data_IF_545032257854
#
_entry.id   IF_545032257854
#
_cell.length_a   1.000
_cell.length_b   1.000
_cell.length_c   1.000
_cell.angle_alpha   90.00
_cell.angle_beta   90.00
_cell.angle_gamma   90.00
#
_symmetry.space_group_name_H-M   'P 1'
#
loop_
_entity.id
_entity.type
_entity.pdbx_description
1 polymer ?
#
# COMPACT_ATOMS: atom_id res chain seq x y z
N UNK A 1 27.74 -30.17 11.36
CA UNK A 1 27.01 -30.87 11.47
C UNK A 1 26.04 -30.69 11.29
N UNK A 2 25.55 -30.25 12.34
CA UNK A 2 23.74 -29.59 12.75
C UNK A 2 22.94 -28.61 12.03
N UNK A 3 23.87 -27.69 11.71
CA UNK A 3 23.20 -26.96 10.29
C UNK A 3 22.89 -27.45 9.28
N UNK A 4 23.81 -28.10 8.52
CA UNK A 4 23.39 -29.25 7.18
C UNK A 4 22.11 -30.30 7.70
N UNK A 5 22.24 -30.80 8.91
CA UNK A 5 20.91 -31.60 9.22
C UNK A 5 19.11 -30.64 9.40
N UNK A 6 19.68 -29.66 9.95
CA UNK A 6 18.48 -28.53 9.85
C UNK A 6 17.71 -28.21 8.43
N UNK A 7 19.15 -27.65 7.45
CA UNK A 7 18.72 -27.23 6.38
C UNK A 7 18.11 -28.55 5.01
N UNK A 8 18.09 -29.55 5.50
CA UNK A 8 17.54 -30.81 5.05
C UNK A 8 16.19 -31.46 5.41
N UNK A 9 16.39 -31.35 6.95
CA UNK A 9 14.51 -31.21 7.81
C UNK A 9 13.95 -30.15 7.11
N UNK A 10 14.30 -28.85 6.90
CA UNK A 10 13.50 -27.59 6.16
C UNK A 10 13.45 -27.96 4.78
N UNK A 11 13.69 -28.27 4.12
CA UNK A 11 14.15 -28.59 2.65
C UNK A 11 13.06 -29.92 2.34
N UNK A 12 12.60 -30.83 3.21
CA UNK A 12 11.56 -31.34 3.24
C UNK A 12 10.37 -30.94 3.48
N UNK A 13 10.67 -30.50 4.77
CA UNK A 13 9.37 -29.84 5.36
C UNK A 13 8.26 -28.96 4.45
N UNK A 14 9.99 -27.98 3.36
CA UNK A 14 9.20 -27.37 2.35
C UNK A 14 8.31 -28.10 1.06
N UNK A 15 8.79 -29.10 0.87
CA UNK A 15 8.74 -30.04 -0.26
C UNK A 15 6.96 -30.26 -0.14
N UNK A 16 7.02 -30.82 1.18
CA UNK A 16 5.33 -31.72 2.00
C UNK A 16 4.70 -30.08 1.80
N UNK A 17 4.54 -29.17 2.02
CA UNK A 17 3.87 -27.80 2.33
C UNK A 17 3.16 -27.58 0.70
N UNK A 18 4.50 -27.55 -0.02
CA UNK A 18 4.55 -27.25 -1.37
C UNK A 18 3.46 -28.28 -2.12
N UNK A 19 3.37 -29.49 -1.64
CA UNK A 19 2.47 -30.28 -1.67
C UNK A 19 0.70 -29.86 -1.80
N UNK A 20 0.73 -30.02 -0.24
CA UNK A 20 -0.38 -29.62 0.88
C UNK A 20 -0.87 -27.87 -0.03
N UNK A 21 -0.43 -26.95 -0.71
CA UNK A 21 -0.50 -25.84 -1.01
C UNK A 21 -1.00 -25.80 -2.94
N UNK A 22 -0.54 -27.16 -3.54
CA UNK A 22 -0.78 -27.10 -5.11
C UNK A 22 -2.42 -26.65 -5.21
N UNK A 23 -3.42 -27.33 -4.57
CA UNK A 23 -5.00 -26.99 -5.44
C UNK A 23 -5.24 -26.00 -4.84
N UNK A 24 -4.79 -24.62 -4.16
CA UNK A 24 -4.60 -23.27 -3.75
C UNK A 24 -4.02 -22.44 -4.75
N UNK A 25 -2.66 -23.26 -5.18
CA UNK A 25 -1.86 -22.46 -6.26
C UNK A 25 -2.51 -22.72 -7.73
N UNK A 26 -3.20 -23.45 -7.72
CA UNK A 26 -3.82 -24.37 -9.01
C UNK A 26 -5.22 -22.94 -9.12
N UNK A 27 -5.91 -22.87 -7.74
CA UNK A 27 -7.13 -22.73 -8.05
C UNK A 27 -6.67 -20.83 -8.12
N UNK A 28 -5.75 -20.03 -7.90
CA UNK A 28 -5.09 -18.69 -7.77
C UNK A 28 -4.67 -18.64 -9.16
N UNK A 29 -4.43 -19.72 -9.90
CA UNK A 29 -3.63 -19.83 -11.62
C UNK A 29 -4.61 -19.37 -12.83
N UNK A 30 -5.79 -20.16 -12.13
CA UNK A 30 -7.24 -20.02 -13.24
C UNK A 30 -8.35 -19.12 -12.52
N UNK A 31 -7.79 -18.48 -11.41
CA UNK A 31 -9.08 -17.29 -10.82
C UNK A 31 -8.31 -16.23 -10.07
N UNK A 32 -7.94 -15.39 -11.25
CA UNK A 32 -6.67 -14.17 -10.37
C UNK A 32 -7.92 -13.50 -9.41
N UNK A 33 -7.28 -12.83 -8.42
CA UNK A 33 -8.57 -12.35 -7.29
C UNK A 33 -8.67 -10.84 -7.50
N UNK A 34 -7.95 -10.29 -9.02
CA UNK A 34 -9.04 -9.26 -9.52
C UNK A 34 -9.27 -9.93 -10.65
N UNK A 35 -10.74 -9.29 -11.25
CA UNK A 35 -11.10 -9.74 -12.54
C UNK A 35 -11.22 -8.58 -13.53
N UNK A 36 -10.67 -7.26 -13.30
CA UNK A 36 -10.01 -6.38 -14.10
C UNK A 36 -8.62 -6.12 -13.47
N UNK A 37 -7.91 -5.10 -14.71
CA UNK A 37 -6.70 -4.64 -14.29
C UNK A 37 -6.86 -2.96 -13.38
N UNK A 38 -5.90 -3.58 -12.03
CA UNK A 38 -6.31 -2.16 -11.21
C UNK A 38 -4.82 -1.34 -11.34
N UNK A 39 -5.30 -0.10 -10.62
CA UNK A 39 -3.73 0.60 -10.55
C UNK A 39 -2.52 0.23 -9.97
N UNK A 40 -2.73 -1.18 -9.02
CA UNK A 40 -1.32 -1.99 -8.34
C UNK A 40 -0.21 -1.72 -9.43
N UNK A 41 -0.18 -1.90 -10.87
CA UNK A 41 0.73 -2.10 -11.76
C UNK A 41 1.37 -0.82 -11.79
N UNK A 42 0.63 0.58 -11.91
CA UNK A 42 1.18 1.94 -11.58
C UNK A 42 1.76 2.10 -10.31
N UNK A 43 1.33 1.66 -8.80
CA UNK A 43 1.37 2.15 -7.47
C UNK A 43 3.01 1.13 -7.03
N UNK A 44 2.99 0.28 -7.60
CA UNK A 44 4.23 -1.02 -7.36
C UNK A 44 5.44 -0.59 -8.50
N UNK A 45 5.00 0.02 -10.00
CA UNK A 45 6.05 0.33 -10.62
C UNK A 45 7.16 2.00 -9.94
N UNK A 46 5.98 2.89 -9.31
CA UNK A 46 6.32 3.81 -8.65
C UNK A 46 7.39 3.68 -7.57
N UNK A 47 7.19 2.51 -6.64
CA UNK A 47 7.57 1.67 -5.32
C UNK A 47 9.42 1.41 -5.75
N UNK A 48 9.26 0.77 -6.81
CA UNK A 48 10.49 0.00 -7.59
C UNK A 48 11.42 1.04 -7.97
N UNK A 49 10.72 2.04 -8.55
CA UNK A 49 11.34 3.07 -8.89
C UNK A 49 12.27 4.17 -8.68
N UNK A 50 11.78 3.88 -7.32
CA UNK A 50 12.48 4.83 -5.42
C UNK A 50 13.42 3.71 -5.11
N UNK A 51 12.50 2.66 -4.62
CA UNK A 51 13.67 1.56 -4.22
C UNK A 51 15.06 1.12 -4.76
N UNK A 52 15.13 0.94 -6.31
CA UNK A 52 16.50 1.03 -6.53
C UNK A 52 17.32 2.06 -7.07
N UNK A 53 17.01 3.55 -6.99
CA UNK A 53 17.53 4.86 -7.24
C UNK A 53 18.15 4.96 -5.75
N UNK A 54 17.45 5.05 -4.14
CA UNK A 54 17.69 4.73 -2.99
C UNK A 54 18.36 3.87 -2.18
N UNK A 55 17.97 2.52 -2.84
CA UNK A 55 18.84 1.33 -2.17
C UNK A 55 18.60 1.40 -1.00
N UNK A 56 17.63 1.69 -0.09
CA UNK A 56 17.52 1.09 1.22
C UNK A 56 18.08 0.01 2.12
N UNK A 57 18.53 0.35 3.34
CA UNK A 57 18.67 -1.18 3.96
C UNK A 57 17.53 -1.87 4.69
N UNK A 58 16.62 -1.27 5.59
CA UNK A 58 15.44 -1.69 6.19
C UNK A 58 14.32 -0.65 5.94
N UNK A 59 13.41 -2.02 5.02
CA UNK A 59 12.07 -1.11 4.57
C UNK A 59 10.63 -1.80 5.29
N UNK A 60 9.84 -1.19 5.44
CA UNK A 60 8.61 -1.43 6.02
C UNK A 60 7.61 -1.43 4.85
N UNK A 61 6.35 -2.50 4.88
CA UNK A 61 5.06 -2.10 4.05
C UNK A 61 4.50 -2.10 5.00
N UNK A 62 3.38 -1.18 5.38
CA UNK A 62 2.31 -0.84 6.05
C UNK A 62 0.88 -1.23 5.41
N UNK A 63 0.14 -1.69 5.77
CA UNK A 63 -1.09 -2.30 5.64
C UNK A 63 -1.14 -3.30 4.22
N UNK A 64 -0.62 -4.16 4.64
CA UNK A 64 0.11 -5.18 3.11
C UNK A 64 -1.02 -5.98 3.11
N UNK A 65 -1.78 -6.52 3.65
CA UNK A 65 -2.89 -6.84 3.66
C UNK A 65 -3.08 -8.46 2.87
N UNK A 66 -3.45 -8.61 1.97
CA UNK A 66 -3.29 -10.19 1.25
C UNK A 66 -1.89 -10.28 0.35
N UNK A 67 -1.50 -9.11 -0.32
CA UNK A 67 -0.80 -8.68 -1.40
C UNK A 67 0.29 -9.13 -1.22
N UNK A 68 1.27 -9.26 -2.10
CA UNK A 68 2.71 -10.08 -2.67
C UNK A 68 3.81 -8.82 -2.38
N UNK A 69 3.66 -7.45 -2.14
CA UNK A 69 4.37 -6.54 -2.36
C UNK A 69 5.64 -6.56 -1.16
N UNK A 70 5.39 -7.25 -0.09
CA UNK A 70 6.91 -7.13 0.84
C UNK A 70 7.54 -8.31 0.34
N UNK A 71 7.04 -9.36 -0.23
CA UNK A 71 7.65 -11.04 -0.75
C UNK A 71 8.81 -10.30 -2.58
N UNK A 72 7.97 -9.54 -3.27
CA UNK A 72 8.22 -8.93 -3.84
C UNK A 72 9.33 -7.90 -4.11
N UNK A 73 9.52 -7.23 -2.94
CA UNK A 73 10.83 -6.35 -2.56
C UNK A 73 11.55 -7.28 -1.46
N UNK A 74 11.50 -7.86 -0.83
CA UNK A 74 12.16 -9.40 -0.35
C UNK A 74 13.22 -10.05 -1.50
N UNK A 75 12.66 -10.33 -2.46
CA UNK A 75 12.74 -11.15 -3.80
C UNK A 75 14.13 -10.26 -4.56
N UNK A 76 13.98 -9.08 -4.25
CA UNK A 76 14.68 -8.33 -4.97
C UNK A 76 15.94 -8.09 -4.00
N UNK A 77 16.23 -8.70 -2.68
CA UNK A 77 17.05 -8.40 -2.15
C UNK A 77 17.27 -7.41 -0.87
N UNK A 78 16.12 -6.05 -0.33
CA UNK A 78 15.75 -6.02 0.82
C UNK A 78 15.47 -6.54 1.69
N UNK A 79 15.80 -6.29 2.29
CA UNK A 79 14.86 -6.36 4.35
C UNK A 79 14.08 -6.14 4.57
N UNK A 80 13.08 -6.72 4.25
CA UNK A 80 11.78 -6.22 4.94
C UNK A 80 11.24 -6.57 5.84
N UNK A 81 9.97 -6.02 6.66
CA UNK A 81 9.22 -6.03 7.87
C UNK A 81 8.06 -5.65 6.58
N UNK A 82 6.90 -6.53 7.49
CA UNK A 82 5.32 -5.94 6.77
C UNK A 82 4.49 -5.90 8.07
N UNK A 83 4.13 -4.65 8.29
CA UNK A 83 2.72 -4.93 9.18
C UNK A 83 1.42 -4.59 8.86
N UNK A 84 0.01 -5.25 9.28
CA UNK A 84 -0.92 -4.63 9.49
C UNK A 84 -1.98 -4.84 10.68
N UNK A 85 -3.28 -4.14 10.35
CA UNK A 85 -4.35 -4.71 11.45
C UNK A 85 -4.85 -5.60 10.95
N UNK A 86 -4.23 -6.99 11.31
CA UNK A 86 -5.09 -8.22 10.92
C UNK A 86 -6.65 -8.19 11.62
N UNK A 87 -6.63 -8.16 12.52
CA UNK A 87 -8.09 -8.09 13.19
C UNK A 87 -9.19 -7.09 13.36
N UNK A 88 -10.03 -7.30 12.99
CA UNK A 88 -11.12 -6.10 13.48
C UNK A 88 -11.54 -5.50 12.39
N UNK A 89 -10.25 -4.92 11.47
CA UNK A 89 -10.87 -3.87 10.14
C UNK A 89 -11.71 -5.06 9.03
N UNK A 90 -11.32 -5.97 8.93
CA UNK A 90 -12.30 -6.74 7.97
C UNK A 90 -13.10 -7.56 8.07
N UNK A 91 -14.30 -7.71 7.64
CA UNK A 91 -15.27 -8.81 7.73
C UNK A 91 -14.48 -10.39 7.93
N UNK A 92 -13.98 -10.80 9.33
CA UNK A 92 -12.54 -11.53 8.68
C UNK A 92 -11.80 -11.69 8.58
N UNK A 93 -11.03 -11.98 9.87
CA UNK A 93 -9.52 -12.20 9.69
C UNK A 93 -8.94 -12.50 8.33
N UNK A 94 -7.46 -11.96 7.92
CA UNK A 94 -7.08 -12.33 6.68
C UNK A 94 -5.85 -13.41 6.70
N UNK A 95 -5.39 -14.34 6.10
CA UNK A 95 -4.09 -14.89 6.23
C UNK A 95 -3.15 -14.62 4.78
N UNK A 96 -2.00 -13.75 4.92
CA UNK A 96 -1.22 -13.28 3.82
C UNK A 96 -0.63 -14.67 3.66
N UNK A 97 -0.31 -15.05 2.59
CA UNK A 97 0.40 -16.52 2.11
C UNK A 97 1.47 -16.07 1.19
N UNK A 98 1.87 -14.60 1.30
CA UNK A 98 3.25 -14.35 0.40
C UNK A 98 4.14 -14.08 1.67
N UNK A 99 4.02 -13.59 2.46
CA UNK A 99 4.70 -12.70 3.33
C UNK A 99 4.37 -12.96 4.58
N UNK A 100 5.35 -13.42 5.80
CA UNK A 100 4.59 -12.77 7.51
C UNK A 100 4.74 -11.67 7.84
N UNK A 101 3.24 -11.19 7.94
CA UNK A 101 2.38 -9.93 8.84
C UNK A 101 2.98 -10.10 9.84
N UNK A 102 2.95 -8.90 10.55
CA UNK A 102 3.19 -8.76 12.14
C UNK A 102 1.94 -7.93 12.43
N UNK A 103 1.29 -8.23 13.19
CA UNK A 103 -0.43 -7.66 13.36
C UNK A 103 -0.06 -6.14 14.08
N UNK A 104 0.11 -5.06 13.49
CA UNK A 104 0.76 -3.46 14.21
C UNK A 104 -0.76 -2.81 14.24
N UNK A 105 -0.51 -1.74 14.61
CA UNK A 105 -1.70 -0.36 14.42
C UNK A 105 -0.81 0.56 13.59
N UNK A 106 -0.46 1.09 12.42
CA UNK A 106 0.30 2.21 12.22
C UNK A 106 0.33 3.79 13.18
N UNK A 107 -1.41 3.78 13.90
CA UNK A 107 -1.73 4.95 14.16
C UNK A 107 -1.33 5.02 15.12
N UNK A 108 -0.68 4.13 16.04
CA UNK A 108 0.35 3.67 17.34
C UNK A 108 0.80 2.39 17.58
N UNK A 109 1.76 2.53 16.83
CA UNK A 109 2.95 1.77 16.36
C UNK A 109 3.12 0.87 17.53
N UNK A 110 3.33 -0.17 18.15
CA UNK A 110 3.94 -1.01 18.94
C UNK A 110 5.89 -1.32 18.66
N UNK A 111 6.10 -1.83 17.13
CA UNK A 111 7.36 -1.92 16.65
C UNK A 111 8.13 -0.67 17.24
N UNK A 112 9.35 -0.71 17.54
CA UNK A 112 10.33 0.54 17.67
C UNK A 112 11.38 0.89 16.88
N UNK A 113 11.70 -0.14 15.49
CA UNK A 113 12.85 -0.32 15.13
C UNK A 113 12.52 0.84 13.48
N UNK A 114 13.53 1.46 13.47
CA UNK A 114 13.59 2.52 12.58
C UNK A 114 14.05 2.25 10.83
N UNK A 115 13.38 2.44 9.91
CA UNK A 115 13.30 1.92 8.39
C UNK A 115 14.12 3.49 7.46
N UNK A 116 14.88 3.04 6.59
CA UNK A 116 15.54 4.02 5.54
C UNK A 116 13.81 4.06 4.51
N UNK A 117 13.15 3.12 4.54
CA UNK A 117 12.12 3.03 3.43
C UNK A 117 10.73 2.94 3.75
N UNK A 118 9.49 3.27 3.98
CA UNK A 118 8.59 3.06 4.31
C UNK A 118 7.19 3.00 2.94
N UNK A 119 6.71 2.17 2.72
CA UNK A 119 5.61 2.03 1.71
C UNK A 119 3.84 1.82 2.43
N UNK A 120 3.07 2.23 1.81
CA UNK A 120 1.89 2.41 2.41
C UNK A 120 0.90 2.91 0.93
N UNK A 121 0.53 1.89 0.07
CA UNK A 121 0.18 1.49 -1.02
C UNK A 121 -1.35 1.32 -0.81
N UNK A 122 -2.36 2.16 -1.38
CA UNK A 122 -3.50 2.37 -1.04
C UNK A 122 -4.38 1.76 0.42
N UNK A 123 -3.77 2.03 1.13
CA UNK A 123 -4.19 1.76 2.69
C UNK A 123 -4.41 3.06 3.51
N UNK A 124 -3.87 4.52 3.68
CA UNK A 124 -3.98 5.58 4.21
C UNK A 124 -5.45 5.79 4.09
N UNK A 125 -6.11 5.57 2.69
CA UNK A 125 -7.56 6.30 2.38
C UNK A 125 -8.52 5.40 3.55
N UNK A 126 -8.38 4.25 4.10
CA UNK A 126 -8.85 3.31 4.48
C UNK A 126 -9.21 3.59 6.07
N UNK A 127 -8.36 4.64 6.75
CA UNK A 127 -7.84 4.70 8.25
C UNK A 127 -8.28 5.90 8.58
N UNK A 128 -9.46 6.28 9.66
CA UNK A 128 -10.14 7.38 9.78
C UNK A 128 -9.18 8.36 10.15
N UNK A 129 -8.42 8.12 10.77
CA UNK A 129 -7.21 8.78 11.84
C UNK A 129 -6.28 8.77 10.75
N UNK A 130 -6.12 9.04 9.28
CA UNK A 130 -4.89 9.07 8.18
C UNK A 130 -3.88 10.30 9.41
N UNK A 131 -3.85 11.24 9.97
CA UNK A 131 -2.54 12.08 10.73
C UNK A 131 -1.91 11.41 11.22
N UNK A 132 -2.80 10.55 12.22
CA UNK A 132 -2.00 9.69 13.50
C UNK A 132 -1.39 8.88 12.36
N UNK A 133 -1.68 8.06 11.43
CA UNK A 133 -0.87 6.91 10.64
C UNK A 133 0.22 7.51 10.15
N UNK A 134 0.01 8.71 9.28
CA UNK A 134 0.95 9.50 8.83
C UNK A 134 2.48 9.92 9.93
N UNK A 135 1.76 10.34 10.86
CA UNK A 135 2.77 10.32 12.16
C UNK A 135 3.32 9.33 12.63
N UNK A 136 2.60 7.86 12.75
CA UNK A 136 3.03 6.61 12.98
C UNK A 136 4.52 5.99 12.08
N UNK A 137 3.86 6.26 10.92
CA UNK A 137 5.07 5.97 9.82
C UNK A 137 6.14 7.28 9.33
N UNK A 138 6.09 8.03 9.80
CA UNK A 138 7.27 9.19 10.10
C UNK A 138 7.71 9.15 11.71
N UNK A 139 7.39 8.40 12.51
CA UNK A 139 7.56 8.17 14.15
C UNK A 139 8.73 6.77 13.77
N UNK A 140 8.70 6.10 12.57
CA UNK A 140 9.30 4.94 12.58
C UNK A 140 10.15 5.04 11.05
N UNK A 141 10.55 6.42 11.01
CA UNK A 141 11.29 6.67 9.77
C UNK A 141 12.51 6.97 10.37
N UNK A 142 13.71 6.53 10.18
CA UNK A 142 15.37 7.23 9.91
C UNK A 142 15.19 8.63 9.70
N UNK A 143 15.88 9.34 10.10
CA UNK A 143 16.35 10.70 9.48
C UNK A 143 17.35 10.52 8.04
N UNK A 144 16.47 11.41 6.76
CA UNK A 144 16.39 10.99 5.53
C UNK A 144 16.15 10.15 5.08
N UNK A 145 14.88 9.34 5.87
CA UNK A 145 14.23 8.01 5.32
C UNK A 145 13.46 8.91 4.46
N UNK A 146 12.62 7.65 3.89
CA UNK A 146 11.58 8.19 2.68
C UNK A 146 10.64 7.67 2.76
N UNK A 147 9.46 7.46 2.85
CA UNK A 147 7.72 7.27 2.85
C UNK A 147 7.24 7.60 1.21
N UNK A 148 7.02 6.60 0.52
CA UNK A 148 6.25 6.19 -0.36
C UNK A 148 5.05 6.41 0.14
N UNK A 149 4.03 7.16 -0.86
CA UNK A 149 2.00 7.19 -0.49
C UNK A 149 1.70 6.63 -1.11
N UNK A 150 0.76 6.28 -1.35
CA UNK A 150 -0.53 6.22 -2.65
C UNK A 150 -1.96 6.04 -2.36
N UNK A 151 -2.33 6.42 -3.42
CA UNK A 151 -4.18 7.13 -2.23
C UNK A 151 -4.73 7.48 -3.68
N UNK A 152 -6.56 7.74 -3.61
CA UNK A 152 -7.27 8.36 -4.19
C UNK A 152 -6.96 10.03 -4.09
N UNK A 153 -7.29 10.73 -4.74
CA UNK A 153 -6.67 11.97 -4.64
C UNK A 153 -7.13 12.94 -5.82
N UNK A 154 -7.61 14.39 -5.03
CA UNK A 154 -8.17 15.16 -6.19
C UNK A 154 -7.66 16.45 -5.66
N UNK A 155 -6.61 17.22 -6.46
CA UNK A 155 -5.74 18.30 -6.37
C UNK A 155 -6.75 19.56 -5.29
N UNK A 156 -8.04 19.75 -5.34
CA UNK A 156 -8.54 20.65 -4.83
C UNK A 156 -9.71 20.13 -3.54
N UNK A 157 -10.16 19.03 -3.62
CA UNK A 157 -11.05 18.53 -2.38
C UNK A 157 -11.03 17.27 -1.82
N UNK A 158 -11.01 18.05 -0.75
CA UNK A 158 -10.81 16.19 -0.01
C UNK A 158 -12.10 15.74 -0.22
N UNK A 159 -12.80 14.60 -0.02
CA UNK A 159 -13.84 13.52 0.21
C UNK A 159 -13.71 12.57 1.08
N UNK A 160 -14.34 12.60 2.34
CA UNK A 160 -15.02 11.81 2.92
C UNK A 160 -15.91 10.74 2.79
N UNK A 161 -15.94 9.03 2.52
CA UNK A 161 -16.83 8.30 1.48
C UNK A 161 -18.06 8.27 2.10
N UNK A 162 -19.08 8.85 2.99
CA UNK A 162 -20.00 8.65 3.30
C UNK A 162 -21.02 9.86 2.76
N UNK A 163 -19.84 10.34 2.04
CA UNK A 163 -20.77 11.57 1.07
C UNK A 163 -20.33 11.21 -0.73
N UNK A 164 -19.60 10.88 -0.23
CA UNK A 164 -18.98 10.23 -2.16
C UNK A 164 -19.78 9.11 -2.71
N UNK A 165 -19.92 7.90 -1.62
CA UNK A 165 -20.81 7.25 -2.00
C UNK A 165 -22.32 7.38 -2.21
N UNK A 166 -22.98 8.34 -1.24
CA UNK A 166 -24.34 8.74 -1.80
C UNK A 166 -24.62 9.89 -2.80
N UNK A 167 -23.16 9.85 -3.37
CA UNK A 167 -23.58 10.96 -4.49
C UNK A 167 -23.27 10.39 -5.65
N UNK A 168 -23.03 9.29 -5.84
CA UNK A 168 -22.04 8.07 -7.02
C UNK A 168 -23.42 7.49 -7.31
N UNK A 169 -23.79 7.37 -8.51
CA UNK A 169 -23.77 6.55 -9.29
C UNK A 169 -22.95 5.79 -9.50
N UNK A 170 -22.01 5.33 -8.56
CA UNK A 170 -20.77 4.46 -8.22
C UNK A 170 -21.02 2.81 -8.05
N UNK A 171 -20.98 2.41 -9.25
CA UNK A 171 -22.02 1.13 -8.82
C UNK A 171 -20.34 0.21 -8.35
N UNK A 172 -19.87 0.78 -7.74
CA UNK A 172 -18.39 -0.09 -6.66
C UNK A 172 -18.89 0.97 -5.43
N UNK A 173 -18.76 -0.42 -4.38
CA UNK A 173 -18.87 0.84 -3.02
C UNK A 173 -19.72 0.56 -2.36
N UNK A 174 -21.11 0.70 -2.75
CA UNK A 174 -22.11 0.98 -1.92
C UNK A 174 -22.79 0.15 -0.46
N UNK A 175 -21.44 -0.92 -0.75
CA UNK A 175 -21.72 -2.24 0.11
C UNK A 175 -20.66 -2.25 1.04
N UNK A 176 -19.41 -1.66 0.31
CA UNK A 176 -17.80 -1.85 0.90
C UNK A 176 -17.94 -1.57 2.62
N UNK A 177 -17.08 -2.63 3.09
CA UNK A 177 -17.21 -2.64 4.59
C UNK A 177 -16.14 -1.75 5.28
N UNK A 178 -15.65 -0.68 4.28
CA UNK A 178 -14.59 -0.06 4.70
C UNK A 178 -14.73 1.06 4.40
N UNK A 179 -13.64 2.44 5.32
CA UNK A 179 -14.01 3.43 4.36
C UNK A 179 -12.89 4.06 3.53
N UNK A 180 -13.14 4.61 2.37
CA UNK A 180 -12.20 5.15 1.80
C UNK A 180 -12.28 6.72 1.56
N UNK A 181 -11.29 7.30 1.38
CA UNK A 181 -10.95 9.01 1.82
C UNK A 181 -10.61 9.17 0.29
N UNK A 182 -10.70 10.24 -0.43
CA UNK A 182 -9.76 11.12 -1.27
C UNK A 182 -9.33 12.09 -0.42
N UNK A 183 -7.87 12.47 -0.60
CA UNK A 183 -7.16 13.43 -0.18
C UNK A 183 -6.85 14.35 -1.40
N UNK A 184 -6.75 15.91 -0.74
CA UNK A 184 -6.20 16.73 -0.96
C UNK A 184 -5.04 17.06 -1.15
N UNK A 185 -4.29 18.48 -2.05
CA UNK A 185 -3.63 18.72 -1.55
C UNK A 185 -3.29 19.74 -0.38
N UNK A 186 -4.19 20.04 0.85
CA UNK A 186 -4.47 20.64 1.82
C UNK A 186 -3.73 19.36 3.04
N UNK A 187 -4.43 17.98 2.61
CA UNK A 187 -3.86 17.47 3.47
C UNK A 187 -2.34 16.89 3.39
N UNK A 188 -2.15 16.76 2.09
CA UNK A 188 -0.61 16.64 1.84
C UNK A 188 0.19 17.59 2.68
N UNK A 189 -0.26 18.90 2.27
CA UNK A 189 0.62 19.73 3.21
C UNK A 189 0.86 20.08 4.49
N UNK A 190 -0.34 19.68 4.77
CA UNK A 190 -0.47 19.95 6.63
C UNK A 190 0.16 18.29 7.14
N UNK A 191 0.69 17.27 6.28
CA UNK A 191 1.10 15.98 7.22
C UNK A 191 2.61 16.70 6.69
N UNK A 192 3.17 17.17 5.61
CA UNK A 192 4.40 17.46 5.58
C UNK A 192 5.26 18.44 6.30
N UNK A 193 4.03 19.49 6.90
CA UNK A 193 4.30 20.57 7.89
C UNK A 193 4.61 19.75 9.02
N UNK A 194 3.36 18.82 9.62
CA UNK A 194 3.64 18.58 11.08
C UNK A 194 4.71 17.29 11.22
N UNK A 195 4.87 16.87 10.20
CA UNK A 195 6.02 15.80 10.48
C UNK A 195 7.52 16.44 9.53
N UNK A 196 7.60 17.16 9.40
CA UNK A 196 9.00 17.70 9.07
C UNK A 196 9.51 17.13 7.61
N UNK A 197 8.36 16.55 6.23
CA UNK A 197 8.74 16.32 5.47
C UNK A 197 8.77 17.12 4.48
N UNK A 198 9.50 16.52 2.52
CA UNK A 198 9.94 17.12 1.98
C UNK A 198 9.12 16.14 0.59
N UNK A 199 8.19 16.76 -0.18
CA UNK A 199 8.43 16.23 -1.37
C UNK A 199 9.36 15.79 -1.62
N UNK A 200 9.87 14.81 -2.46
CA UNK A 200 10.55 14.36 -3.37
C UNK A 200 10.09 14.06 -4.91
N UNK A 201 9.51 13.59 -5.13
CA UNK A 201 8.59 13.33 -6.05
C UNK A 201 6.93 13.02 -6.08
N UNK A 202 6.26 13.28 -6.90
CA UNK A 202 5.22 13.27 -7.08
C UNK A 202 4.23 12.88 -8.47
N UNK A 203 3.91 11.80 -8.09
CA UNK A 203 3.20 11.32 -10.04
C UNK A 203 1.35 11.59 -9.72
N UNK A 204 0.85 11.95 -11.35
CA UNK A 204 -0.43 11.81 -11.03
C UNK A 204 -1.47 11.51 -11.90
N UNK A 205 -1.96 10.50 -12.15
CA UNK A 205 -2.89 9.45 -12.53
C UNK A 205 -4.46 9.83 -12.68
N UNK A 206 -4.55 10.02 -14.18
CA UNK A 206 -6.44 9.75 -14.37
C UNK A 206 -6.92 8.03 -14.94
N UNK A 207 -7.56 7.80 -14.17
CA UNK A 207 -8.36 6.34 -14.07
C UNK A 207 -9.70 6.10 -14.19
N UNK A 208 -10.29 7.60 -13.91
CA UNK A 208 -11.71 7.61 -14.51
C UNK A 208 -11.95 8.49 -15.64
N UNK A 209 -13.35 8.23 -16.28
CA UNK A 209 -13.92 9.50 -17.02
C UNK A 209 -14.38 10.83 -15.78
N UNK A 210 -15.01 10.46 -15.19
CA UNK A 210 -15.84 11.27 -14.12
C UNK A 210 -15.01 12.24 -13.36
N UNK A 211 -15.63 12.61 -12.27
CA UNK A 211 -14.32 14.13 -11.69
C UNK A 211 -13.76 13.72 -10.41
N UNK A 212 -14.23 12.55 -9.84
CA UNK A 212 -13.28 11.72 -8.62
C UNK A 212 -13.40 10.18 -8.75
N UNK A 213 -12.48 9.29 -7.95
CA UNK A 213 -12.53 8.33 -7.63
C UNK A 213 -13.61 7.63 -7.98
N UNK A 214 -13.66 6.61 -8.62
CA UNK A 214 -14.94 5.92 -8.67
C UNK A 214 -16.10 6.02 -9.60
N UNK A 215 -15.96 7.42 -9.83
CA UNK A 215 -16.83 7.76 -10.83
C UNK A 215 -16.90 7.88 -12.46
N UNK A 216 -17.77 7.75 -12.94
CA UNK A 216 -17.45 7.64 -14.45
C UNK A 216 -16.80 5.93 -14.83
N UNK A 217 -16.66 5.81 -15.78
CA UNK A 217 -15.98 4.03 -16.41
C UNK A 217 -14.03 4.88 -15.81
N UNK A 218 -13.60 3.42 -15.94
CA UNK A 218 -12.33 3.05 -15.46
C UNK A 218 -11.44 3.27 -17.03
N UNK A 219 -10.26 3.76 -17.39
CA UNK A 219 -9.67 4.51 -18.11
C UNK A 219 -8.59 2.91 -18.58
N UNK A 220 -8.37 2.49 -19.60
CA UNK A 220 -7.50 1.75 -19.97
C UNK A 220 -6.69 1.93 -21.04
N UNK A 221 -5.25 2.15 -21.00
CA UNK A 221 -4.39 1.86 -19.98
C UNK A 221 -4.95 3.55 -19.23
N UNK A 222 -4.26 3.39 -17.53
CA UNK A 222 -4.53 5.11 -16.89
C UNK A 222 -3.87 5.71 -17.77
N UNK A 223 -3.79 6.95 -17.78
CA UNK A 223 -3.00 8.10 -18.65
C UNK A 223 -2.14 9.18 -16.87
N UNK A 224 -0.88 8.76 -17.29
CA UNK A 224 -0.16 9.67 -16.56
C UNK A 224 -0.34 11.08 -16.79
N UNK A 225 -0.63 12.07 -15.73
CA UNK A 225 -0.94 13.45 -16.72
C UNK A 225 -0.18 14.29 -15.58
N UNK A 226 -0.34 15.61 -15.72
CA UNK A 226 -0.11 17.30 -15.39
C UNK A 226 -0.63 16.88 -13.83
N UNK A 227 0.09 17.86 -12.50
CA UNK A 227 -1.17 18.45 -11.57
C UNK A 227 -2.27 19.57 -11.81
N UNK A 228 -2.36 19.74 -13.09
CA UNK A 228 -3.21 21.05 -13.59
C UNK A 228 -4.17 20.24 -14.21
N UNK A 229 -4.03 18.96 -14.59
CA UNK A 229 -4.85 17.93 -15.33
C UNK A 229 -5.75 17.14 -14.48
N UNK A 230 -7.18 16.95 -15.00
CA UNK A 230 -7.53 15.72 -14.18
C UNK A 230 -7.33 14.46 -13.40
N UNK A 231 -6.96 14.23 -12.51
CA UNK A 231 -6.33 13.12 -12.07
C UNK A 231 -7.31 12.07 -10.62
N UNK A 232 -6.92 11.14 -10.50
CA UNK A 232 -7.68 10.32 -9.53
C UNK A 232 -7.07 9.43 -8.50
N UNK A 233 -5.42 9.57 -8.91
CA UNK A 233 -4.30 8.34 -8.11
C UNK A 233 -3.73 9.47 -7.48
N UNK A 234 -2.55 9.60 -7.19
CA UNK A 234 -1.19 9.86 -6.72
C UNK A 234 -0.52 8.93 -6.45
N UNK A 235 0.88 9.05 -6.48
CA UNK A 235 2.03 8.42 -6.32
C UNK A 235 3.01 9.14 -5.89
N UNK A 236 3.25 9.19 -4.30
CA UNK A 236 3.64 10.36 -3.27
C UNK A 236 5.02 9.78 -2.95
N UNK A 237 6.19 10.27 -2.96
CA UNK A 237 7.67 10.02 -2.35
C UNK A 237 8.08 11.58 -1.38
N UNK A 238 7.99 10.96 -0.18
CA UNK A 238 8.36 12.04 0.82
C UNK A 238 9.76 11.77 1.58
N UNK A 239 10.71 12.47 1.80
CA UNK A 239 11.84 12.88 2.84
C UNK A 239 11.48 13.45 4.16
N UNK A 240 11.67 12.35 4.99
CA UNK A 240 12.06 13.01 6.12
C UNK A 240 13.41 13.91 6.75
N UNK A 241 12.88 15.03 7.03
CA UNK A 241 14.05 15.94 7.49
C UNK A 241 15.28 15.70 8.48
#
# INVERSE_FOLDING_TARGET
MINNLKQKLFKIYSIFVYFLTIPILLKESKFPSFKEINERAIEYGFVFKHLWRICPTEVLDVGTGKTALPHLMANCGFKVKAIDKVHGYWSGDFVNRHFYIRNDDITSPKIRQKFDFITCISVLEHIPNHRAAVKGMFSLLKTKGHLVLTFPYNEKKYLDLDNVYKLADAGYGRNAPYICQVFSRKEIDEWIRENRGKIIDQEYYEIFTGDFWTFGKRIYPPRKVNRDEKHHLTCLLIQKL
#
